data_IF_774030498791
#
_entry.id   IF_774030498791
#
_cell.length_a   1.000
_cell.length_b   1.000
_cell.length_c   1.000
_cell.angle_alpha   90.00
_cell.angle_beta   90.00
_cell.angle_gamma   90.00
#
_symmetry.space_group_name_H-M   'P 1'
#
loop_
_entity.id
_entity.type
_entity.pdbx_description
1 polymer ?
#
# COMPACT_ATOMS: atom_id res chain seq x y z
N UNK A 1 33.25 -14.28 -24.45
CA UNK A 1 33.82 -13.94 -23.32
C UNK A 1 35.38 -13.70 -23.99
N UNK A 2 36.45 -12.76 -23.71
CA UNK A 2 36.96 -12.28 -24.23
C UNK A 2 38.44 -13.54 -23.40
N UNK A 3 39.79 -13.98 -24.64
CA UNK A 3 40.38 -15.12 -24.17
C UNK A 3 41.71 -13.69 -23.31
N UNK A 4 42.46 -14.43 -22.47
CA UNK A 4 43.53 -13.41 -21.65
C UNK A 4 44.29 -12.88 -22.98
N UNK A 5 44.78 -13.46 -24.07
CA UNK A 5 45.46 -13.06 -24.95
C UNK A 5 44.98 -12.06 -25.60
N UNK A 6 43.62 -11.89 -26.03
CA UNK A 6 42.52 -11.06 -26.92
C UNK A 6 42.75 -9.84 -25.97
N UNK A 7 42.85 -9.44 -24.34
CA UNK A 7 42.66 -8.44 -23.65
C UNK A 7 43.80 -8.06 -23.80
N UNK A 8 45.00 -8.68 -23.79
CA UNK A 8 46.28 -8.54 -23.80
C UNK A 8 46.62 -7.51 -25.16
N UNK A 9 45.81 -7.63 -25.69
CA UNK A 9 46.31 -7.50 -27.76
C UNK A 9 45.54 -6.03 -27.21
N UNK A 10 44.92 -6.06 -27.03
CA UNK A 10 44.17 -4.84 -26.77
C UNK A 10 43.00 -4.29 -25.05
N UNK A 11 43.60 -3.79 -24.63
CA UNK A 11 43.50 -4.07 -23.45
C UNK A 11 42.48 -2.91 -23.35
N UNK A 12 42.40 -1.88 -24.11
CA UNK A 12 41.53 -0.49 -23.68
C UNK A 12 39.75 -0.74 -24.28
N UNK A 13 39.74 -1.28 -25.65
CA UNK A 13 38.13 -1.39 -26.31
C UNK A 13 38.05 -2.50 -25.40
N UNK A 14 38.77 -3.63 -24.89
CA UNK A 14 38.06 -4.97 -24.74
C UNK A 14 37.41 -4.78 -23.47
N UNK A 15 38.38 -3.90 -22.83
CA UNK A 15 37.60 -3.17 -21.24
C UNK A 15 36.57 -2.62 -21.02
N UNK A 16 36.44 -1.76 -21.91
CA UNK A 16 35.35 -0.78 -22.52
C UNK A 16 34.11 -1.62 -22.85
N UNK A 17 34.40 -2.56 -24.05
CA UNK A 17 33.18 -4.05 -24.15
C UNK A 17 32.90 -4.37 -22.98
N UNK A 18 33.16 -4.93 -22.05
CA UNK A 18 33.02 -5.74 -21.10
C UNK A 18 32.46 -4.73 -19.96
N UNK A 19 32.27 -3.54 -20.09
CA UNK A 19 31.78 -2.52 -19.03
C UNK A 19 30.45 -2.13 -19.40
N UNK A 20 29.59 -2.39 -20.48
CA UNK A 20 28.74 -1.59 -21.12
C UNK A 20 27.66 -1.84 -20.31
N UNK A 21 27.14 -2.83 -20.08
CA UNK A 21 26.04 -3.16 -18.90
C UNK A 21 26.41 -3.63 -17.69
N UNK A 22 27.32 -2.95 -16.83
CA UNK A 22 27.56 -2.75 -15.84
C UNK A 22 28.43 -1.24 -15.18
N UNK A 23 28.65 -0.35 -16.24
CA UNK A 23 29.08 0.86 -15.82
C UNK A 23 27.95 1.80 -14.27
N UNK A 24 27.05 1.54 -15.26
CA UNK A 24 26.09 2.69 -14.82
C UNK A 24 25.41 2.26 -13.40
N UNK A 25 25.75 0.66 -13.26
CA UNK A 25 24.82 0.50 -11.76
C UNK A 25 24.89 1.10 -10.30
N UNK A 26 26.11 1.52 -10.25
CA UNK A 26 26.72 1.87 -9.06
C UNK A 26 26.53 3.73 -9.04
N UNK A 27 26.47 4.08 -10.40
CA UNK A 27 26.16 5.62 -10.65
C UNK A 27 24.57 6.18 -10.26
N UNK A 28 23.56 5.08 -10.68
CA UNK A 28 22.15 5.40 -10.58
C UNK A 28 22.12 4.70 -9.20
N UNK A 29 22.78 4.30 -8.35
CA UNK A 29 22.66 3.82 -6.69
C UNK A 29 21.48 2.61 -6.74
N UNK A 30 22.04 1.55 -7.61
CA UNK A 30 20.94 0.07 -8.34
C UNK A 30 22.05 -1.08 -7.43
N UNK A 31 20.64 -1.75 -7.02
CA UNK A 31 21.75 -3.42 -6.71
C UNK A 31 21.40 -4.18 -8.27
N UNK A 32 22.80 -5.64 -7.75
CA UNK A 32 22.51 -6.24 -9.03
C UNK A 32 23.00 -7.85 -8.98
N UNK A 33 22.47 -8.86 -9.05
CA UNK A 33 22.97 -10.21 -8.97
C UNK A 33 23.28 -10.21 -10.49
N UNK A 34 24.22 -11.04 -11.15
CA UNK A 34 24.80 -12.15 -12.09
C UNK A 34 24.25 -13.51 -11.90
N UNK A 35 23.72 -14.09 -12.77
CA UNK A 35 22.89 -15.59 -12.53
C UNK A 35 23.34 -16.28 -13.97
N UNK A 36 24.03 -17.29 -13.87
CA UNK A 36 24.14 -18.14 -14.93
C UNK A 36 22.97 -18.72 -15.25
N UNK A 37 22.94 -19.06 -16.66
CA UNK A 37 21.81 -18.96 -17.49
C UNK A 37 21.81 -20.54 -18.75
N UNK A 38 23.33 -20.23 -19.01
CA UNK A 38 23.15 -21.66 -19.87
C UNK A 38 25.34 -21.75 -20.14
N UNK A 39 24.94 -22.29 -21.18
CA UNK A 39 25.99 -22.43 -21.86
C UNK A 39 25.93 -21.38 -23.63
N UNK A 40 27.16 -20.85 -23.84
CA UNK A 40 26.74 -20.94 -25.51
C UNK A 40 27.07 -21.78 -26.58
N UNK A 41 26.65 -21.96 -27.70
CA UNK A 41 27.32 -22.71 -28.61
C UNK A 41 28.81 -22.91 -28.72
N UNK A 42 29.98 -21.93 -28.26
CA UNK A 42 31.36 -22.31 -28.12
C UNK A 42 31.00 -23.40 -26.60
N UNK A 43 30.68 -23.56 -26.02
CA UNK A 43 30.29 -23.98 -25.00
C UNK A 43 31.38 -23.66 -23.83
N UNK A 44 31.35 -22.00 -23.48
CA UNK A 44 31.69 -20.75 -22.45
C UNK A 44 30.49 -20.98 -21.90
N UNK A 45 30.17 -20.43 -20.00
CA UNK A 45 29.42 -20.31 -19.52
C UNK A 45 28.77 -18.84 -20.25
N UNK A 46 26.86 -18.77 -19.91
CA UNK A 46 26.37 -17.71 -20.45
C UNK A 46 26.02 -17.08 -18.93
N UNK A 47 25.64 -15.98 -19.10
CA UNK A 47 25.07 -15.31 -17.35
C UNK A 47 24.52 -14.01 -18.06
N UNK A 48 23.03 -13.75 -16.87
CA UNK A 48 21.91 -12.50 -17.22
C UNK A 48 22.22 -12.25 -16.01
N UNK A 49 22.15 -10.53 -15.62
CA UNK A 49 22.29 -9.67 -14.58
C UNK A 49 21.41 -8.70 -14.62
N UNK A 50 20.53 -9.50 -13.29
CA UNK A 50 19.65 -9.02 -13.03
C UNK A 50 19.42 -7.76 -12.27
N UNK A 51 19.00 -6.02 -12.29
CA UNK A 51 19.13 -5.35 -11.24
C UNK A 51 18.07 -4.35 -11.57
N UNK A 52 18.04 -4.10 -10.13
CA UNK A 52 16.75 -3.43 -9.50
C UNK A 52 17.54 -1.95 -8.54
N UNK A 53 16.72 -1.34 -8.12
CA UNK A 53 16.51 0.04 -7.32
C UNK A 53 17.43 -0.67 -6.50
N UNK A 54 18.44 0.54 -5.99
CA UNK A 54 18.63 0.33 -4.24
C UNK A 54 17.49 0.02 -3.28
N UNK A 55 17.63 -0.44 -2.56
CA UNK A 55 17.07 -1.69 -1.77
C UNK A 55 16.42 -3.14 -1.91
N UNK A 56 16.25 -2.93 -3.20
CA UNK A 56 15.77 -4.74 -3.78
C UNK A 56 16.49 -5.57 -3.74
N UNK A 57 17.57 -5.50 -2.75
CA UNK A 57 18.35 -6.68 -2.90
C UNK A 57 18.01 -8.24 -2.92
N UNK A 58 17.31 -7.93 -2.09
CA UNK A 58 16.39 -9.75 -1.58
C UNK A 58 15.37 -10.04 -2.67
N UNK A 59 14.42 -9.12 -3.32
CA UNK A 59 13.78 -9.30 -4.67
C UNK A 59 14.66 -9.83 -5.66
N UNK A 60 15.56 -9.29 -5.60
CA UNK A 60 16.69 -9.41 -6.78
C UNK A 60 17.19 -10.72 -6.67
N UNK A 61 17.74 -10.86 -5.62
CA UNK A 61 18.37 -11.89 -5.12
C UNK A 61 17.49 -13.36 -4.82
N UNK A 62 16.11 -12.79 -4.50
CA UNK A 62 14.85 -14.73 -4.97
C UNK A 62 14.70 -14.69 -6.44
N UNK A 63 14.72 -13.84 -7.76
CA UNK A 63 14.78 -13.85 -8.73
C UNK A 63 15.85 -14.33 -9.36
N UNK A 64 16.63 -14.22 -9.03
CA UNK A 64 17.99 -14.72 -9.23
C UNK A 64 17.75 -16.28 -8.96
N UNK A 65 17.60 -16.52 -7.42
CA UNK A 65 17.98 -18.05 -7.02
C UNK A 65 16.38 -18.45 -8.11
N UNK A 66 15.61 -18.04 -8.55
CA UNK A 66 14.24 -18.93 -9.32
C UNK A 66 15.19 -18.91 -10.91
N UNK A 67 15.78 -18.12 -11.24
CA UNK A 67 16.61 -18.38 -12.28
C UNK A 67 17.58 -19.33 -12.47
N UNK A 68 18.45 -19.28 -11.44
CA UNK A 68 19.39 -20.30 -11.31
C UNK A 68 18.67 -21.96 -11.42
N UNK A 69 18.08 -21.94 -10.42
CA UNK A 69 17.22 -23.31 -10.16
C UNK A 69 16.67 -23.47 -11.40
N UNK A 70 16.16 -22.68 -12.30
CA UNK A 70 15.32 -23.01 -13.46
C UNK A 70 16.44 -23.65 -14.46
N UNK A 71 17.90 -22.55 -14.95
CA UNK A 71 18.48 -22.58 -15.46
C UNK A 71 19.20 -24.35 -15.55
N UNK A 72 19.01 -25.19 -14.25
CA UNK A 72 19.41 -26.50 -13.98
C UNK A 72 20.82 -26.60 -13.90
N UNK A 73 21.73 -25.35 -13.74
CA UNK A 73 22.87 -25.62 -13.55
C UNK A 73 23.85 -25.73 -12.38
N UNK A 74 24.93 -26.90 -12.41
CA UNK A 74 25.48 -27.10 -10.62
C UNK A 74 26.20 -25.30 -10.49
N UNK A 75 26.65 -25.34 -9.18
CA UNK A 75 27.19 -24.26 -8.62
C UNK A 75 28.64 -24.02 -9.03
N UNK A 76 28.65 -23.10 -10.39
CA UNK A 76 29.76 -22.91 -10.92
C UNK A 76 30.42 -24.39 -11.74
N UNK A 77 31.50 -24.30 -11.70
CA UNK A 77 32.07 -25.46 -11.74
C UNK A 77 32.70 -26.75 -11.36
N UNK A 78 31.83 -26.63 -9.56
CA UNK A 78 32.37 -27.37 -8.84
C UNK A 78 31.56 -29.23 -9.20
N UNK A 79 30.84 -29.13 -9.80
CA UNK A 79 29.36 -29.76 -10.36
C UNK A 79 28.67 -30.41 -8.94
N UNK A 80 28.73 -29.47 -7.80
CA UNK A 80 27.87 -29.51 -6.38
C UNK A 80 26.53 -28.84 -7.01
N UNK A 81 25.14 -29.91 -7.07
CA UNK A 81 23.60 -29.55 -7.50
C UNK A 81 23.46 -28.08 -6.27
N UNK A 82 22.53 -27.47 -7.57
CA UNK A 82 22.16 -26.07 -5.94
C UNK A 82 21.39 -27.14 -4.83
N UNK A 83 20.94 -26.25 -4.15
CA UNK A 83 20.00 -26.39 -2.80
C UNK A 83 18.60 -26.69 -3.80
N UNK A 84 17.94 -27.66 -2.82
CA UNK A 84 16.64 -27.45 -2.95
C UNK A 84 16.05 -26.34 -2.86
N UNK A 85 15.15 -26.02 -3.87
CA UNK A 85 14.35 -24.77 -3.40
C UNK A 85 13.56 -24.98 -1.86
N UNK A 86 14.00 -23.90 -0.85
CA UNK A 86 13.43 -23.51 0.48
C UNK A 86 12.19 -22.70 -0.25
N UNK A 87 11.18 -23.20 0.32
CA UNK A 87 9.33 -21.77 0.16
C UNK A 87 11.00 -20.98 0.98
N UNK A 88 10.32 -19.74 0.62
CA UNK A 88 10.59 -18.07 0.77
C UNK A 88 9.77 -17.69 1.76
N UNK A 89 10.87 -17.64 2.85
CA UNK A 89 10.37 -17.04 3.73
C UNK A 89 9.34 -15.33 3.06
N UNK A 90 7.92 -15.59 3.79
CA UNK A 90 7.30 -14.67 2.82
C UNK A 90 8.08 -13.23 3.00
N UNK A 91 7.69 -12.52 1.51
CA UNK A 91 8.40 -11.16 1.05
C UNK A 91 8.43 -10.22 2.20
N UNK A 92 9.63 -9.87 3.05
CA UNK A 92 9.84 -8.61 3.71
C UNK A 92 8.59 -8.15 3.21
N UNK A 93 7.42 -7.57 4.17
CA UNK A 93 6.05 -6.93 3.88
C UNK A 93 6.65 -5.48 2.46
N UNK A 94 5.60 -5.90 1.52
CA UNK A 94 5.79 -4.96 0.41
C UNK A 94 6.15 -3.77 0.86
N UNK A 95 6.30 -2.86 1.76
CA UNK A 95 6.71 -2.08 2.39
C UNK A 95 5.38 -0.87 2.17
N UNK A 96 4.27 -1.33 2.28
CA UNK A 96 3.27 -0.84 2.12
C UNK A 96 2.52 -1.13 3.53
N UNK A 97 2.18 0.36 4.41
CA UNK A 97 1.16 -0.10 5.68
C UNK A 97 -0.25 0.74 5.29
N UNK A 98 -0.75 -0.48 5.69
CA UNK A 98 -2.18 -0.43 5.94
C UNK A 98 -3.18 0.41 6.51
N UNK A 99 -3.83 1.11 5.70
CA UNK A 99 -4.31 2.18 6.54
C UNK A 99 -6.12 2.27 6.23
N UNK A 100 -7.18 2.55 7.42
CA UNK A 100 -8.44 1.84 7.75
C UNK A 100 -8.83 3.53 7.33
N UNK A 101 -10.06 4.01 6.26
CA UNK A 101 -10.59 5.01 6.35
C UNK A 101 -12.12 4.60 6.44
N UNK A 102 -12.45 5.52 7.36
CA UNK A 102 -13.89 5.56 7.76
C UNK A 102 -14.97 6.67 7.19
N UNK A 103 -14.58 7.70 6.79
CA UNK A 103 -14.89 8.97 6.27
C UNK A 103 -14.99 9.36 4.56
N UNK A 104 -14.20 11.07 5.25
CA UNK A 104 -14.60 11.69 3.55
C UNK A 104 -13.52 10.87 2.80
N UNK A 105 -12.17 10.29 3.41
CA UNK A 105 -11.13 9.44 2.34
C UNK A 105 -11.69 8.32 1.40
N UNK A 106 -12.89 7.68 2.05
CA UNK A 106 -13.56 6.38 1.31
C UNK A 106 -13.99 6.68 -0.34
N UNK A 107 -13.79 5.34 -1.13
CA UNK A 107 -13.94 5.38 -2.52
C UNK A 107 -14.94 6.58 -3.25
N UNK A 108 -14.69 7.75 -3.73
CA UNK A 108 -16.10 8.33 -4.60
C UNK A 108 -16.61 9.41 -3.24
N UNK A 109 -16.10 9.30 -2.21
CA UNK A 109 -15.76 10.55 -1.20
C UNK A 109 -14.78 11.86 -1.29
N UNK A 110 -15.57 12.96 -1.13
CA UNK A 110 -14.71 14.37 -1.69
C UNK A 110 -13.11 14.33 -1.34
N UNK A 111 -12.50 13.52 -0.31
CA UNK A 111 -11.47 13.67 0.28
C UNK A 111 -9.99 11.99 -0.48
N UNK A 112 -10.70 11.65 -1.17
CA UNK A 112 -10.77 10.59 -1.56
C UNK A 112 -9.22 10.31 -2.63
N UNK A 113 -9.75 11.75 -3.26
CA UNK A 113 -8.13 12.42 -4.15
C UNK A 113 -6.97 12.36 -3.56
N UNK A 114 -6.97 12.33 -2.13
CA UNK A 114 -5.41 12.84 -1.22
C UNK A 114 -5.15 11.76 -1.46
N UNK A 115 -6.05 10.31 -1.33
CA UNK A 115 -5.37 9.12 -1.08
C UNK A 115 -4.51 8.79 -2.46
N UNK A 116 -5.23 8.63 -3.68
CA UNK A 116 -4.91 8.66 -4.85
C UNK A 116 -3.89 9.50 -5.46
N UNK A 117 -3.64 10.72 -4.82
CA UNK A 117 -2.41 11.55 -5.10
C UNK A 117 -1.11 11.08 -4.65
N UNK A 118 -1.75 10.32 -3.58
CA UNK A 118 -0.22 9.33 -2.88
C UNK A 118 0.17 8.26 -3.38
N UNK A 119 -0.98 7.89 -4.61
CA UNK A 119 -0.33 6.55 -5.26
C UNK A 119 -1.18 5.45 -3.94
N UNK A 120 -1.68 5.77 -3.22
CA UNK A 120 -2.49 5.10 -2.64
C UNK A 120 -3.21 3.61 -3.35
N UNK A 121 -3.03 2.75 -2.93
CA UNK A 121 -3.72 1.33 -3.38
C UNK A 121 -5.26 0.80 -2.81
N UNK A 122 -6.15 0.62 -3.22
CA UNK A 122 -7.38 0.22 -3.06
C UNK A 122 -7.09 -1.03 -2.46
N UNK A 123 -7.38 -1.92 -0.98
CA UNK A 123 -6.93 -3.42 -0.79
C UNK A 123 -8.74 -3.60 -0.88
N UNK A 124 -9.39 -3.80 0.27
CA UNK A 124 -10.95 -3.87 0.52
C UNK A 124 -11.68 -3.10 1.13
N UNK A 125 -12.91 -3.32 1.01
CA UNK A 125 -14.03 -2.70 2.03
C UNK A 125 -14.89 -3.91 3.03
N UNK A 126 -14.80 -3.09 4.06
CA UNK A 126 -14.43 -4.30 5.46
C UNK A 126 -15.48 -3.72 6.33
N UNK A 127 -15.40 -4.15 7.63
CA UNK A 127 -15.84 -3.30 8.63
C UNK A 127 -14.91 -3.17 9.70
N UNK A 128 -15.27 -2.76 11.12
CA UNK A 128 -14.57 -2.48 12.40
C UNK A 128 -15.11 -3.77 13.42
N UNK A 129 -13.99 -4.15 13.83
CA UNK A 129 -14.79 -4.92 14.95
C UNK A 129 -16.10 -4.39 15.88
N UNK A 130 -16.51 -5.07 16.63
CA UNK A 130 -17.95 -4.46 17.35
C UNK A 130 -17.53 -3.78 18.28
N UNK A 131 -16.25 -2.96 18.65
CA UNK A 131 -16.19 -2.05 20.14
C UNK A 131 -15.62 -0.84 19.59
N UNK A 132 -16.14 -0.10 18.45
CA UNK A 132 -16.58 1.05 17.94
C UNK A 132 -17.83 2.01 18.01
N UNK A 133 -17.66 3.27 18.35
CA UNK A 133 -18.57 4.21 17.89
C UNK A 133 -18.08 4.84 16.87
N UNK A 134 -19.10 5.37 15.92
CA UNK A 134 -18.63 6.41 15.12
C UNK A 134 -19.82 7.93 15.12
N UNK A 135 -18.72 8.90 15.16
CA UNK A 135 -19.48 10.05 15.37
C UNK A 135 -19.27 11.07 14.13
N UNK A 136 -20.37 11.67 13.91
CA UNK A 136 -19.99 13.06 13.25
C UNK A 136 -19.28 14.52 14.30
N UNK A 137 -18.46 14.63 13.72
CA UNK A 137 -17.49 16.40 14.64
C UNK A 137 -18.51 17.57 14.10
N UNK A 138 -18.48 18.20 15.19
CA UNK A 138 -18.90 19.62 15.05
C UNK A 138 -18.03 20.34 14.99
N UNK A 139 -18.22 21.71 14.05
CA UNK A 139 -17.71 23.10 13.88
C UNK A 139 -16.97 22.77 12.67
N UNK A 140 -16.84 21.58 11.85
CA UNK A 140 -15.92 21.66 10.77
C UNK A 140 -16.58 22.28 9.62
N UNK A 141 -16.11 22.98 8.51
CA UNK A 141 -16.41 22.82 7.24
C UNK A 141 -16.82 22.28 6.08
N UNK A 142 -16.23 21.12 6.92
CA UNK A 142 -16.96 20.02 5.64
C UNK A 142 -16.96 18.75 7.03
N UNK A 143 -17.83 17.97 6.81
CA UNK A 143 -18.71 16.90 8.21
C UNK A 143 -17.38 16.16 7.70
N UNK A 144 -17.22 15.62 8.99
CA UNK A 144 -16.13 14.57 9.27
C UNK A 144 -16.33 13.64 10.15
N UNK A 145 -16.50 12.09 9.73
CA UNK A 145 -16.46 11.39 11.23
C UNK A 145 -15.49 11.28 12.05
N UNK A 146 -15.70 10.85 13.22
CA UNK A 146 -14.66 10.31 14.38
C UNK A 146 -14.79 8.80 14.94
N UNK A 147 -13.74 8.30 14.51
CA UNK A 147 -14.43 6.96 15.13
C UNK A 147 -13.50 7.14 16.92
N UNK A 148 -14.08 6.14 17.45
CA UNK A 148 -13.75 5.70 19.13
C UNK A 148 -13.54 4.92 19.24
N UNK A 149 -12.75 3.93 19.71
CA UNK A 149 -12.81 2.88 20.64
C UNK A 149 -13.25 2.53 21.68
N UNK A 150 -14.12 1.96 22.12
CA UNK A 150 -15.23 2.25 23.75
C UNK A 150 -15.03 0.30 24.01
N UNK A 151 -15.26 0.62 25.38
CA UNK A 151 -15.00 -0.79 26.02
C UNK A 151 -16.77 -1.33 26.09
N UNK A 152 -17.88 -0.81 26.25
CA UNK A 152 -19.18 -1.38 25.95
C UNK A 152 -19.62 -0.13 25.03
N UNK A 153 -20.70 -1.04 24.17
CA UNK A 153 -21.79 -0.94 23.60
C UNK A 153 -21.03 -0.11 22.20
N UNK A 154 -20.07 -0.85 21.50
CA UNK A 154 -19.12 -0.66 20.12
C UNK A 154 -20.52 -1.54 19.54
N UNK A 155 -20.29 -1.10 18.16
CA UNK A 155 -20.70 -1.42 16.89
C UNK A 155 -19.85 -1.50 15.71
N UNK A 156 -20.16 -2.74 15.15
CA UNK A 156 -19.56 -2.92 13.40
C UNK A 156 -19.38 -1.71 12.35
N UNK A 157 -18.30 -0.98 12.66
CA UNK A 157 -18.34 0.13 11.16
C UNK A 157 -18.31 -0.26 9.95
N UNK A 158 -18.40 0.29 8.90
CA UNK A 158 -18.14 0.17 7.30
C UNK A 158 -16.76 1.06 7.06
N UNK A 159 -15.97 0.35 7.12
CA UNK A 159 -14.33 0.66 6.68
C UNK A 159 -13.72 0.58 5.46
N UNK A 160 -12.76 1.19 5.02
CA UNK A 160 -12.03 0.86 3.47
C UNK A 160 -10.59 0.85 4.34
N UNK A 161 -9.92 -0.64 3.87
CA UNK A 161 -8.55 -0.40 3.70
C UNK A 161 -7.91 -0.16 2.44
N UNK A 162 -6.73 1.11 2.70
CA UNK A 162 -6.23 1.81 1.80
C UNK A 162 -4.86 1.39 2.04
N UNK A 163 -3.72 1.06 0.96
CA UNK A 163 -2.21 0.49 1.24
C UNK A 163 -1.24 1.85 0.88
N UNK A 164 -0.55 2.41 1.39
CA UNK A 164 0.14 3.32 1.33
C UNK A 164 1.98 2.46 1.69
N UNK A 165 2.59 3.19 0.71
CA UNK A 165 4.56 3.37 0.80
C UNK A 165 4.38 4.15 2.37
N UNK A 166 5.68 3.69 2.74
CA UNK A 166 5.78 4.32 4.34
C UNK A 166 6.06 6.36 4.45
N UNK A 167 6.89 6.36 2.92
CA UNK A 167 6.84 7.98 3.02
C UNK A 167 5.53 8.63 2.84
N UNK A 168 4.77 8.07 1.69
CA UNK A 168 3.61 8.73 1.18
C UNK A 168 2.38 8.66 2.78
N UNK A 169 2.45 7.50 3.41
CA UNK A 169 2.04 7.21 4.77
C UNK A 169 2.32 8.74 5.70
N UNK A 170 3.71 8.98 5.72
CA UNK A 170 4.44 9.74 6.59
C UNK A 170 3.65 11.36 6.02
N UNK A 171 3.60 11.43 5.13
CA UNK A 171 3.51 13.01 4.35
C UNK A 171 1.91 12.97 4.87
N UNK A 172 0.89 11.51 4.51
CA UNK A 172 -0.35 11.75 4.73
C UNK A 172 -0.84 12.24 6.42
N UNK A 173 -0.29 10.98 7.31
CA UNK A 173 -0.32 11.48 9.11
C UNK A 173 0.23 13.23 9.51
N UNK A 174 1.26 13.87 8.84
CA UNK A 174 1.45 14.85 8.89
C UNK A 174 0.67 16.41 8.31
N UNK A 175 -0.47 16.30 7.77
CA UNK A 175 -1.52 16.59 7.49
C UNK A 175 -2.90 16.51 7.86
N UNK A 176 -2.97 15.46 8.94
CA UNK A 176 -3.66 15.25 9.74
C UNK A 176 -4.28 16.24 10.45
N UNK A 177 -5.33 17.30 10.37
CA UNK A 177 -5.72 18.15 11.36
C UNK A 177 -6.42 17.55 12.79
N UNK A 178 -6.30 18.24 14.13
CA UNK A 178 -7.05 18.12 14.92
C UNK A 178 -8.36 18.08 15.11
N UNK A 179 -9.58 17.09 15.27
CA UNK A 179 -8.93 16.94 16.42
C UNK A 179 -8.86 14.89 16.14
N UNK A 180 -8.49 15.05 14.91
CA UNK A 180 -8.03 13.56 14.59
C UNK A 180 -6.78 13.06 14.97
N UNK A 181 -6.57 12.12 14.72
CA UNK A 181 -4.92 11.09 14.83
C UNK A 181 -5.82 9.98 14.11
N UNK A 182 -3.70 9.01 13.90
CA UNK A 182 -3.94 7.75 13.41
C UNK A 182 -3.45 7.07 14.55
N UNK A 183 -4.02 6.03 14.68
CA UNK A 183 -3.82 5.17 16.13
C UNK A 183 -3.91 3.46 15.47
N UNK A 184 -4.66 2.57 15.90
CA UNK A 184 -4.33 1.47 15.88
C UNK A 184 -5.79 0.62 15.51
N UNK A 185 -6.31 0.17 14.77
CA UNK A 185 -7.97 -0.11 14.64
C UNK A 185 -7.71 -1.65 14.19
N UNK A 186 -8.69 -2.46 14.81
CA UNK A 186 -9.17 -3.90 14.76
C UNK A 186 -10.63 -3.86 13.65
N UNK A 187 -9.96 -4.56 13.26
CA UNK A 187 -10.91 -5.37 11.89
C UNK A 187 -11.94 -6.34 12.38
N UNK A 188 -13.31 -6.61 11.63
CA UNK A 188 -14.14 -7.93 11.92
C UNK A 188 -13.52 -9.31 11.96
N UNK A 189 -12.51 -9.19 10.59
CA UNK A 189 -11.96 -10.56 10.62
C UNK A 189 -10.48 -10.49 12.19
N UNK A 190 -10.26 -9.48 12.78
CA UNK A 190 -9.44 -9.91 14.31
C UNK A 190 -8.14 -9.04 13.63
N UNK A 191 -8.09 -8.72 12.27
CA UNK A 191 -6.63 -7.83 12.09
C UNK A 191 -6.71 -6.47 12.41
N UNK A 192 -5.37 -6.33 12.61
CA UNK A 192 -5.14 -4.83 12.79
C UNK A 192 -4.66 -4.26 12.21
N UNK A 193 -4.97 -3.28 12.11
CA UNK A 193 -4.55 -1.76 10.73
C UNK A 193 -4.45 -0.29 11.21
N UNK A 194 -3.59 0.30 10.88
CA UNK A 194 -3.30 2.09 11.09
C UNK A 194 -4.70 2.65 10.38
N UNK A 195 -5.27 3.88 11.61
CA UNK A 195 -6.39 3.94 10.77
C UNK A 195 -6.92 5.48 11.85
N UNK A 196 -7.74 5.96 11.27
CA UNK A 196 -8.68 7.16 11.79
C UNK A 196 -9.15 7.09 13.08
N UNK A 197 -8.92 8.07 14.36
CA UNK A 197 -9.26 7.81 15.71
C UNK A 197 -9.71 9.28 15.91
N UNK A 198 -10.77 9.88 16.57
CA UNK A 198 -10.88 10.80 17.53
C UNK A 198 -10.58 10.94 18.48
N UNK A 199 -9.86 12.43 18.97
CA UNK A 199 -9.67 12.80 20.44
C UNK A 199 -10.78 12.87 21.28
N UNK A 200 -10.71 12.37 22.46
CA UNK A 200 -12.21 12.71 23.26
C UNK A 200 -12.90 13.99 23.27
N UNK A 201 -12.02 15.15 22.96
CA UNK A 201 -12.14 16.46 22.88
C UNK A 201 -12.76 16.66 21.97
N UNK A 202 -12.76 16.31 20.79
CA UNK A 202 -13.51 16.37 19.81
C UNK A 202 -14.83 15.58 19.56
N UNK A 203 -15.38 14.90 20.54
CA UNK A 203 -16.45 14.23 21.04
C UNK A 203 -17.63 15.12 21.24
N UNK A 204 -17.17 16.51 22.37
CA UNK A 204 -17.80 17.14 23.20
C UNK A 204 -19.53 17.74 22.49
N UNK A 205 -19.41 18.14 21.28
CA UNK A 205 -20.19 18.26 20.79
C UNK A 205 -20.61 17.30 19.35
N UNK A 206 -20.15 16.48 18.79
CA UNK A 206 -20.35 15.19 18.12
C UNK A 206 -21.71 14.74 18.26
N UNK A 207 -22.33 13.94 17.40
CA UNK A 207 -23.40 13.71 17.12
C UNK A 207 -23.40 11.66 17.29
N UNK A 208 -23.47 11.07 18.14
CA UNK A 208 -23.21 9.63 17.60
C UNK A 208 -24.38 9.04 16.18
N UNK A 209 -23.49 8.72 15.49
CA UNK A 209 -24.03 8.02 13.73
C UNK A 209 -23.83 6.67 13.87
N UNK A 210 -23.44 6.08 15.25
CA UNK A 210 -23.08 4.47 14.89
C UNK A 210 -24.15 3.45 14.68
N UNK A 211 -25.38 3.91 14.53
CA UNK A 211 -26.67 2.98 14.96
C UNK A 211 -27.01 3.34 13.02
N UNK A 212 -25.72 4.39 12.41
CA UNK A 212 -26.00 4.14 10.72
C UNK A 212 -25.56 2.79 10.44
N UNK A 213 -24.42 2.15 10.86
CA UNK A 213 -23.49 1.69 10.44
C UNK A 213 -22.03 1.73 9.99
N UNK A 214 -21.61 3.15 9.25
CA UNK A 214 -20.85 3.70 8.22
C UNK A 214 -21.34 4.94 8.10
N UNK A 215 -20.57 6.02 7.52
CA UNK A 215 -20.25 7.03 7.05
C UNK A 215 -21.65 7.12 5.88
N UNK A 216 -21.14 6.52 5.10
CA UNK A 216 -21.92 6.63 3.72
C UNK A 216 -23.56 6.40 4.13
N UNK A 217 -23.79 5.73 4.55
CA UNK A 217 -24.91 5.43 5.45
C UNK A 217 -25.77 7.24 5.91
N UNK A 218 -25.10 7.49 6.30
CA UNK A 218 -25.51 8.92 7.18
C UNK A 218 -25.86 9.92 6.18
N UNK A 219 -24.26 10.20 5.46
CA UNK A 219 -24.34 10.98 4.40
C UNK A 219 -25.69 10.56 2.96
N UNK A 220 -26.04 9.53 2.69
CA UNK A 220 -26.83 9.37 2.18
C UNK A 220 -28.42 9.89 2.34
N UNK A 221 -28.62 9.20 3.73
CA UNK A 221 -30.03 9.74 4.81
C UNK A 221 -30.09 11.14 5.12
N UNK A 222 -28.98 12.18 5.45
CA UNK A 222 -29.15 13.41 5.14
C UNK A 222 -29.15 14.11 3.93
N UNK A 223 -28.75 13.91 2.89
CA UNK A 223 -29.46 13.98 1.56
C UNK A 223 -30.93 14.07 1.46
N UNK A 224 -31.37 12.45 1.52
CA UNK A 224 -32.88 12.09 1.55
C UNK A 224 -33.55 12.82 2.47
N UNK A 225 -33.30 13.13 3.66
CA UNK A 225 -34.01 14.06 4.70
C UNK A 225 -34.49 15.54 4.07
N UNK A 226 -32.91 16.20 3.77
CA UNK A 226 -33.21 17.35 3.10
C UNK A 226 -33.63 17.55 1.56
N UNK A 227 -33.85 16.63 0.83
CA UNK A 227 -34.70 16.97 -0.31
C UNK A 227 -36.47 16.63 -0.03
N UNK A 228 -36.13 15.65 1.05
CA UNK A 228 -37.74 15.69 1.45
C UNK A 228 -38.05 17.48 2.36
N UNK A 229 -37.51 17.26 2.94
CA UNK A 229 -37.79 18.88 3.72
C UNK A 229 -38.05 20.15 2.87
N UNK A 230 -37.20 19.86 1.40
CA UNK A 230 -37.70 21.07 0.57
C UNK A 230 -38.44 20.66 -0.01
N UNK A 231 -39.39 19.52 -0.44
CA UNK A 231 -40.45 19.03 -1.26
C UNK A 231 -41.65 19.09 -0.17
N UNK A 232 -41.35 19.12 1.10
CA UNK A 232 -42.70 19.60 2.09
C UNK A 232 -42.91 21.20 1.91
N UNK A 233 -41.59 21.65 2.28
CA UNK A 233 -41.71 23.75 2.23
C UNK A 233 -42.33 24.00 1.22
N UNK A 234 -42.10 23.36 -0.16
CA UNK A 234 -42.52 23.48 -1.39
C UNK A 234 -43.85 23.04 -1.94
N UNK A 235 -44.60 22.46 -1.12
CA UNK A 235 -45.77 22.03 -1.30
C UNK A 235 -46.58 23.33 -0.96
N UNK A 236 -47.95 23.75 -2.37
CA UNK A 236 -48.55 24.89 -1.92
C UNK A 236 -49.98 24.90 -1.16
N UNK A 237 -49.93 25.68 -0.31
CA UNK A 237 -51.19 25.59 0.58
C UNK A 237 -52.70 26.27 0.22
N UNK A 238 -53.05 24.98 -0.44
CA UNK A 238 -54.23 24.67 -0.65
C UNK A 238 -54.69 23.87 -1.61
N UNK A 239 -54.24 22.76 -1.67
CA UNK A 239 -54.71 21.39 -1.92
C UNK A 239 -55.85 20.70 -1.49
N UNK A 240 -56.86 20.65 -1.74
CA UNK A 240 -57.88 19.72 -0.79
C UNK A 240 -57.50 18.58 -0.74
N UNK A 241 -57.81 18.03 0.36
CA UNK A 241 -57.77 16.36 0.99
C UNK A 241 -58.29 15.54 0.27
#
# INVERSE_FOLDING_TARGET
HYTTAAVLADPVETNSRLGTYTNFVNLLDMCGVAVPTGERGDGLPMSVTLLAPAGCDALTAMLARDLHAASGLPLGATGWPQPGLQPAAQPPCDGLIDLVVVGAHLSGMPLNSQLNQLGAQFGRATRTAAAYKLYELAGQLVPKPGLIRVADGGMRIDVEVWRLDAAAFGRFVAAIPPPLGIGTIELDDGTLAKGFLAETAGLSAATDISAYGGWRRFVARGKDMAEQSEKRQNWPAGAPI
#
